data_IF_078405074065
#
_entry.id   IF_078405074065
#
_cell.length_a   1.000
_cell.length_b   1.000
_cell.length_c   1.000
_cell.angle_alpha   90.00
_cell.angle_beta   90.00
_cell.angle_gamma   90.00
#
_symmetry.space_group_name_H-M   'P 1'
#
loop_
_entity.id
_entity.type
_entity.pdbx_description
1 polymer ?
#
# COMPACT_ATOMS: atom_id res chain seq x y z
N UNK A 1 12.84 19.24 11.54
CA UNK A 1 12.86 17.67 11.18
C UNK A 1 11.63 17.20 12.29
N UNK A 2 10.24 16.16 12.45
CA UNK A 2 9.32 16.06 13.24
C UNK A 2 9.50 14.81 13.32
N UNK A 3 10.21 14.57 14.34
CA UNK A 3 10.20 12.73 14.91
C UNK A 3 8.86 12.50 15.61
N UNK A 4 8.11 11.11 14.89
CA UNK A 4 7.02 10.46 14.70
C UNK A 4 7.41 9.94 16.50
N UNK A 5 6.26 10.17 17.40
CA UNK A 5 6.09 9.25 18.93
C UNK A 5 5.02 8.37 19.12
N UNK A 6 5.16 7.63 19.51
CA UNK A 6 5.14 6.48 19.99
C UNK A 6 6.07 5.02 19.43
N UNK A 7 4.81 3.60 19.28
CA UNK A 7 5.29 2.48 19.23
C UNK A 7 3.89 2.02 18.58
N UNK A 8 4.72 1.78 16.84
CA UNK A 8 3.41 1.14 16.08
C UNK A 8 3.98 0.32 15.68
N UNK A 9 2.95 -0.89 16.23
CA UNK A 9 3.41 -2.60 15.74
C UNK A 9 4.95 -2.78 15.77
N UNK A 10 4.82 -2.36 17.10
CA UNK A 10 6.78 -2.81 17.95
C UNK A 10 7.69 -2.12 17.27
N UNK A 11 7.69 -0.79 16.45
CA UNK A 11 8.22 -0.12 15.63
C UNK A 11 8.33 1.09 16.47
N UNK A 12 9.90 1.89 17.08
CA UNK A 12 9.81 2.63 17.20
C UNK A 12 10.58 3.64 16.18
N UNK A 13 10.20 4.99 16.45
CA UNK A 13 10.85 5.97 15.47
C UNK A 13 12.16 6.71 15.37
N UNK A 14 13.15 6.21 15.21
CA UNK A 14 14.29 7.38 15.50
C UNK A 14 14.46 8.94 14.86
N UNK A 15 15.04 9.80 16.02
CA UNK A 15 15.01 11.12 15.60
C UNK A 15 15.43 11.37 14.02
N UNK A 16 14.96 11.98 13.25
CA UNK A 16 14.94 11.92 11.71
C UNK A 16 15.99 13.03 11.79
N UNK A 17 16.69 13.74 10.73
CA UNK A 17 17.48 14.80 9.91
C UNK A 17 17.35 15.58 9.11
N UNK A 18 16.37 16.68 8.95
CA UNK A 18 16.50 17.44 8.03
C UNK A 18 17.44 17.35 7.01
N UNK A 19 16.56 17.20 5.68
CA UNK A 19 17.52 17.02 4.17
C UNK A 19 18.26 18.25 4.06
N UNK A 20 19.31 18.06 3.48
CA UNK A 20 19.84 18.93 2.56
C UNK A 20 20.25 18.93 1.28
N UNK A 21 20.88 20.10 0.92
CA UNK A 21 21.14 19.71 -0.83
C UNK A 21 21.20 18.21 -1.61
N UNK A 22 22.28 17.89 -0.71
CA UNK A 22 23.01 16.50 -1.26
C UNK A 22 22.24 14.98 -1.51
N UNK A 23 21.31 15.56 -0.28
CA UNK A 23 19.96 14.28 0.49
C UNK A 23 19.16 14.43 -0.73
N UNK A 24 19.08 15.90 -1.15
CA UNK A 24 18.09 15.65 -2.07
C UNK A 24 18.58 15.34 -3.59
N UNK A 25 19.71 15.54 -3.90
CA UNK A 25 20.50 14.65 -5.00
C UNK A 25 20.27 13.45 -5.07
N UNK A 26 20.66 12.76 -4.08
CA UNK A 26 20.62 11.23 -3.69
C UNK A 26 19.21 10.78 -3.88
N UNK A 27 18.35 11.29 -3.33
CA UNK A 27 16.71 10.62 -3.07
C UNK A 27 16.65 10.63 -4.44
N UNK A 28 16.61 12.12 -5.11
CA UNK A 28 15.91 12.20 -6.97
C UNK A 28 17.31 11.39 -7.92
N UNK A 29 18.23 10.79 -7.70
CA UNK A 29 19.17 9.85 -8.42
C UNK A 29 18.74 8.66 -7.93
N UNK A 30 18.32 8.43 -6.42
CA UNK A 30 17.93 6.63 -6.38
C UNK A 30 16.47 6.78 -6.77
N UNK A 31 15.69 7.30 -6.71
CA UNK A 31 14.34 6.87 -7.15
C UNK A 31 14.44 6.91 -8.72
N UNK A 32 15.07 7.76 -9.37
CA UNK A 32 15.80 7.37 -10.92
C UNK A 32 16.50 6.03 -11.32
N UNK A 33 17.34 5.87 -10.50
CA UNK A 33 18.48 4.87 -10.92
C UNK A 33 17.09 3.39 -10.47
N UNK A 34 16.32 3.39 -9.19
CA UNK A 34 15.18 2.58 -9.01
C UNK A 34 14.59 2.22 -10.73
N UNK A 35 13.72 3.13 -11.33
CA UNK A 35 12.88 3.55 -12.26
C UNK A 35 13.75 2.84 -13.56
N UNK A 36 15.12 3.24 -13.96
CA UNK A 36 15.64 2.83 -14.62
C UNK A 36 15.87 1.48 -14.74
N UNK A 37 15.92 0.90 -13.31
CA UNK A 37 16.72 -0.40 -13.25
C UNK A 37 15.19 -1.59 -13.80
N UNK A 38 13.88 -0.95 -12.95
CA UNK A 38 12.78 -1.58 -13.53
C UNK A 38 12.63 -1.51 -15.14
N UNK A 39 12.74 -0.63 -15.45
CA UNK A 39 12.41 -0.34 -16.85
C UNK A 39 13.84 -1.48 -17.80
N UNK A 40 15.09 -1.54 -17.20
CA UNK A 40 15.87 -2.48 -17.89
C UNK A 40 15.59 -3.74 -17.72
N UNK A 41 14.62 -4.44 -16.83
CA UNK A 41 14.05 -5.89 -16.08
C UNK A 41 12.57 -6.32 -16.42
N UNK A 42 12.25 -4.94 -17.94
CA UNK A 42 10.95 -5.42 -18.41
C UNK A 42 9.58 -4.92 -17.84
N UNK A 43 9.89 -4.03 -16.83
CA UNK A 43 8.40 -3.79 -15.95
C UNK A 43 7.88 -2.70 -16.71
N UNK A 44 6.51 -2.58 -16.76
CA UNK A 44 5.48 -1.60 -17.69
C UNK A 44 5.63 0.00 -16.60
N UNK A 45 6.02 0.06 -15.79
CA UNK A 45 6.25 1.15 -15.12
C UNK A 45 6.33 1.16 -13.43
N UNK A 46 6.58 2.17 -12.83
CA UNK A 46 7.09 2.26 -11.33
C UNK A 46 5.90 3.16 -10.67
N UNK A 47 5.44 2.87 -9.38
CA UNK A 47 4.55 3.64 -8.64
C UNK A 47 5.51 4.51 -7.73
N UNK A 48 5.43 5.75 -7.20
CA UNK A 48 6.01 6.15 -6.15
C UNK A 48 5.08 5.77 -4.89
N UNK A 49 5.50 6.38 -3.71
CA UNK A 49 4.82 5.91 -2.61
C UNK A 49 5.02 7.14 -1.57
N UNK A 50 3.78 8.01 -1.85
CA UNK A 50 3.23 9.24 -0.98
C UNK A 50 2.11 9.00 -0.12
N UNK A 51 2.84 7.70 0.67
CA UNK A 51 1.00 7.26 1.35
C UNK A 51 1.81 6.92 2.59
N UNK A 52 0.91 6.75 3.78
CA UNK A 52 1.17 6.07 4.81
C UNK A 52 2.17 6.35 5.75
N UNK A 53 2.74 7.81 5.63
CA UNK A 53 4.07 8.54 6.71
C UNK A 53 4.97 8.04 6.24
N UNK A 54 5.48 7.76 5.03
CA UNK A 54 6.89 7.29 4.18
C UNK A 54 7.33 9.05 3.64
N UNK A 55 8.71 9.13 3.20
CA UNK A 55 9.29 9.89 2.76
C UNK A 55 8.70 11.06 2.24
N UNK A 56 8.11 10.85 1.03
CA UNK A 56 7.06 11.43 -0.08
C UNK A 56 5.68 11.95 1.01
N UNK A 57 5.37 11.18 1.74
CA UNK A 57 3.96 11.54 2.72
C UNK A 57 4.07 12.69 3.24
N UNK A 58 5.85 12.46 3.81
CA UNK A 58 6.33 13.31 5.09
C UNK A 58 6.52 14.66 4.74
N UNK A 59 7.11 14.67 3.01
CA UNK A 59 6.73 15.97 2.39
C UNK A 59 5.32 16.84 2.34
N UNK A 60 4.29 16.23 1.77
CA UNK A 60 3.51 16.37 1.46
C UNK A 60 2.79 17.04 3.00
N UNK A 61 2.73 16.19 3.68
CA UNK A 61 1.87 16.61 4.89
C UNK A 61 2.36 17.75 5.86
N UNK A 62 1.63 18.82 6.06
CA UNK A 62 1.76 20.13 6.96
C UNK A 62 1.90 20.10 8.23
N UNK A 63 1.85 18.29 8.90
CA UNK A 63 2.49 18.01 10.29
C UNK A 63 3.76 17.83 10.22
N UNK A 64 4.63 17.19 8.97
CA UNK A 64 5.59 16.57 9.05
C UNK A 64 6.74 17.43 8.57
N UNK A 65 6.01 18.49 6.95
CA UNK A 65 6.87 19.16 6.82
C UNK A 65 7.02 20.79 7.45
N UNK A 66 7.58 21.29 8.18
CA UNK A 66 8.03 22.67 8.68
C UNK A 66 8.78 23.07 8.19
N UNK A 67 9.48 23.18 7.02
CA UNK A 67 10.24 23.88 5.55
C UNK A 67 9.86 24.67 5.37
N UNK A 68 10.28 26.29 5.07
CA UNK A 68 10.36 27.57 4.42
C UNK A 68 11.15 27.69 3.16
N UNK A 69 11.50 26.73 2.69
CA UNK A 69 12.57 26.48 1.72
C UNK A 69 11.69 26.51 0.39
N UNK A 70 11.80 25.54 -0.80
CA UNK A 70 11.03 25.59 -2.07
C UNK A 70 10.36 24.03 -1.54
N UNK A 71 10.93 23.58 -0.56
CA UNK A 71 10.06 22.22 -0.21
C UNK A 71 8.97 22.09 0.39
N UNK A 72 8.63 22.97 0.87
CA UNK A 72 8.19 23.51 2.59
C UNK A 72 7.12 24.81 2.18
N UNK A 73 5.65 24.92 3.02
CA UNK A 73 4.82 26.07 2.86
C UNK A 73 3.72 25.06 2.55
N UNK A 74 3.22 26.03 0.74
CA UNK A 74 2.27 26.16 -0.22
C UNK A 74 2.01 24.38 -0.26
N UNK A 75 1.07 24.04 -0.81
CA UNK A 75 0.89 22.67 -1.42
C UNK A 75 2.25 22.57 -2.60
N UNK A 76 1.84 23.02 -3.61
CA UNK A 76 3.06 23.04 -4.36
C UNK A 76 4.50 23.21 -4.54
N UNK A 77 4.75 23.81 -3.66
CA UNK A 77 6.07 24.11 -2.85
C UNK A 77 6.51 22.19 -2.33
N UNK A 78 5.44 22.04 -1.14
CA UNK A 78 5.44 20.42 -0.51
C UNK A 78 5.40 19.49 -1.89
N UNK A 79 5.14 19.56 -3.15
CA UNK A 79 4.79 18.53 -3.72
C UNK A 79 5.79 18.80 -4.53
N UNK A 80 7.02 19.64 -4.78
CA UNK A 80 7.89 19.80 -5.43
C UNK A 80 8.85 18.53 -5.61
N UNK A 81 9.20 17.72 -4.29
CA UNK A 81 10.27 16.65 -4.67
C UNK A 81 9.51 15.37 -5.38
N UNK A 82 8.08 15.23 -5.43
CA UNK A 82 7.41 14.51 -6.34
C UNK A 82 7.70 14.75 -7.74
N UNK A 83 7.37 15.91 -8.16
CA UNK A 83 7.69 16.16 -8.91
C UNK A 83 8.78 16.40 -9.86
N UNK A 84 10.01 16.95 -9.26
CA UNK A 84 11.52 16.55 -9.33
C UNK A 84 11.94 15.26 -9.58
N UNK A 85 11.33 14.56 -8.84
CA UNK A 85 11.82 12.80 -9.20
C UNK A 85 10.98 12.17 -10.13
N UNK A 86 9.65 12.87 -10.34
CA UNK A 86 9.15 12.14 -11.62
C UNK A 86 9.97 12.84 -13.26
N UNK A 87 10.20 14.16 -13.00
CA UNK A 87 11.40 14.81 -14.30
C UNK A 87 12.83 13.71 -14.32
N UNK A 88 13.51 13.49 -13.12
CA UNK A 88 14.43 12.99 -13.19
C UNK A 88 13.72 11.23 -13.20
N UNK A 89 12.91 10.82 -13.45
CA UNK A 89 12.52 9.31 -13.99
C UNK A 89 12.80 9.36 -15.41
N UNK A 90 12.07 10.62 -15.64
CA UNK A 90 11.80 10.72 -17.42
C UNK A 90 13.22 10.92 -17.99
N UNK A 91 14.32 11.74 -17.25
CA UNK A 91 15.29 11.88 -18.13
C UNK A 91 16.32 10.48 -17.92
N UNK A 92 16.11 9.19 -17.07
CA UNK A 92 16.65 8.45 -17.60
C UNK A 92 15.85 7.06 -18.39
N UNK A 93 14.48 7.20 -18.38
CA UNK A 93 13.61 6.29 -18.89
C UNK A 93 12.52 7.36 -19.87
N UNK A 94 13.39 7.67 -21.07
CA UNK A 94 12.91 8.37 -22.08
C UNK A 94 11.42 7.54 -23.08
N UNK A 95 11.35 6.33 -22.53
CA UNK A 95 10.20 5.33 -23.61
C UNK A 95 9.42 6.26 -23.16
N UNK A 96 8.10 6.54 -23.68
CA UNK A 96 6.90 6.94 -23.37
C UNK A 96 5.61 6.23 -22.29
N UNK A 97 6.14 4.78 -23.37
CA UNK A 97 5.06 3.85 -22.53
C UNK A 97 5.03 3.20 -20.89
N UNK A 98 6.76 4.08 -20.75
CA UNK A 98 6.83 3.28 -18.91
C UNK A 98 5.54 4.43 -18.57
N UNK A 99 5.26 3.60 -17.56
CA UNK A 99 3.87 3.98 -16.91
C UNK A 99 4.77 4.84 -15.33
N UNK A 100 4.57 6.13 -15.07
CA UNK A 100 4.84 6.55 -13.72
C UNK A 100 3.48 6.46 -12.90
N UNK A 101 2.95 6.07 -12.03
CA UNK A 101 2.19 6.24 -11.04
C UNK A 101 2.59 6.64 -9.74
N UNK A 102 1.54 7.12 -8.58
CA UNK A 102 1.74 7.58 -7.33
C UNK A 102 0.94 7.00 -6.83
N UNK A 103 0.80 6.45 -5.41
CA UNK A 103 -0.27 6.35 -4.20
C UNK A 103 0.08 7.53 -3.20
N UNK A 104 -1.27 7.98 -2.56
CA UNK A 104 -1.00 9.10 -1.55
C UNK A 104 -2.06 8.88 -0.78
N UNK A 105 -2.14 9.45 0.02
CA UNK A 105 -3.18 9.42 1.13
C UNK A 105 -4.28 10.31 0.69
N UNK A 106 -5.66 10.30 0.80
CA UNK A 106 -6.82 10.61 0.24
C UNK A 106 -7.18 11.55 1.41
N UNK A 107 -6.38 11.33 2.83
CA UNK A 107 -6.98 12.12 4.01
C UNK A 107 -5.63 11.44 4.91
N UNK A 108 -4.94 12.43 5.80
CA UNK A 108 -4.80 12.17 6.88
C UNK A 108 -5.60 12.14 8.01
N UNK A 109 -5.73 11.49 9.03
CA UNK A 109 -6.99 11.28 10.12
C UNK A 109 -6.32 12.19 11.69
N UNK A 110 -5.44 13.30 10.95
CA UNK A 110 -5.26 14.06 12.03
C UNK A 110 -5.03 15.31 12.06
N UNK A 111 -5.38 16.55 13.18
CA UNK A 111 -5.63 17.82 13.09
C UNK A 111 -4.67 18.37 12.50
N UNK A 112 -5.19 19.37 11.32
CA UNK A 112 -3.75 19.87 10.20
C UNK A 112 -3.30 19.10 9.76
N UNK A 113 -3.45 17.74 9.04
CA UNK A 113 -2.72 17.04 8.71
C UNK A 113 -3.34 17.18 7.01
N UNK A 114 -2.82 16.15 6.30
CA UNK A 114 -3.34 16.35 4.69
C UNK A 114 -4.57 16.14 4.53
N UNK A 115 -5.17 17.03 4.19
CA UNK A 115 -6.88 16.77 3.77
C UNK A 115 -7.36 16.72 2.23
N UNK A 116 -8.54 16.19 2.10
CA UNK A 116 -9.31 15.72 0.52
C UNK A 116 -9.51 17.16 -0.36
N UNK A 117 -8.97 18.27 0.24
CA UNK A 117 -8.84 19.44 -1.05
C UNK A 117 -7.21 19.60 -1.28
N UNK A 118 -6.21 19.17 -0.20
CA UNK A 118 -4.96 18.93 -0.66
C UNK A 118 -4.89 18.02 -1.82
N UNK A 119 -5.44 16.93 -1.34
CA UNK A 119 -5.24 15.43 -2.29
C UNK A 119 -5.87 16.16 -3.45
N UNK A 120 -6.69 16.68 -4.01
CA UNK A 120 -7.36 17.05 -4.70
C UNK A 120 -6.68 18.24 -5.92
N UNK A 121 -5.78 18.84 -5.09
CA UNK A 121 -5.29 19.99 -5.74
C UNK A 121 -4.09 19.22 -5.98
N UNK A 122 -3.46 18.21 -5.37
CA UNK A 122 -2.11 17.56 -5.76
C UNK A 122 -2.59 16.72 -6.87
N UNK A 123 -3.93 16.21 -6.99
CA UNK A 123 -4.21 15.06 -8.50
C UNK A 123 -3.93 16.04 -9.26
N UNK A 124 -4.25 17.38 -9.33
CA UNK A 124 -4.42 18.34 -10.61
C UNK A 124 -2.70 18.58 -11.26
N UNK A 125 -2.24 18.86 -9.92
CA UNK A 125 -0.59 19.06 -10.21
C UNK A 125 0.33 17.84 -10.97
N UNK A 126 -0.57 16.52 -10.05
CA UNK A 126 -0.26 15.33 -10.90
C UNK A 126 -0.47 15.39 -12.35
N UNK A 127 -1.37 15.64 -13.02
CA UNK A 127 -2.20 15.37 -14.38
C UNK A 127 -1.12 16.17 -15.50
N UNK A 128 -0.87 17.67 -14.62
CA UNK A 128 0.11 18.70 -15.01
C UNK A 128 1.29 18.19 -15.39
N UNK A 129 1.70 17.41 -14.56
CA UNK A 129 3.25 16.77 -14.97
C UNK A 129 3.27 15.00 -15.64
N UNK A 130 1.95 14.78 -15.73
CA UNK A 130 1.50 13.59 -16.80
C UNK A 130 1.99 11.71 -15.66
N UNK A 131 1.33 12.40 -14.71
CA UNK A 131 1.75 10.98 -14.13
C UNK A 131 0.46 9.89 -14.66
N UNK A 132 0.70 8.94 -15.24
CA UNK A 132 0.14 8.46 -16.04
C UNK A 132 -1.74 7.66 -14.57
N UNK A 133 -1.15 7.49 -13.83
CA UNK A 133 -2.73 7.12 -12.86
C UNK A 133 -1.96 7.96 -10.98
N UNK A 134 -3.35 7.91 -10.29
CA UNK A 134 -3.14 8.28 -8.60
C UNK A 134 -3.93 6.92 -7.81
N UNK A 135 -3.20 6.40 -6.87
CA UNK A 135 -3.87 5.29 -6.32
C UNK A 135 -4.15 5.78 -4.71
N UNK A 136 -5.34 6.45 -4.59
CA UNK A 136 -5.57 6.74 -2.95
C UNK A 136 -6.28 5.81 -2.30
N UNK A 137 -5.64 6.32 -0.85
CA UNK A 137 -5.37 4.89 0.40
C UNK A 137 -5.99 6.44 1.25
N UNK A 138 -5.50 6.12 1.99
CA UNK A 138 -5.67 7.05 3.46
C UNK A 138 -5.27 6.38 4.45
N UNK A 139 -4.70 7.17 5.79
CA UNK A 139 -3.98 6.96 6.76
C UNK A 139 -2.49 7.09 7.19
N UNK A 140 -1.74 6.72 7.97
CA UNK A 140 -0.47 6.73 8.76
C UNK A 140 0.17 6.26 9.59
N UNK A 141 1.26 5.95 9.57
CA UNK A 141 1.56 5.39 11.38
C UNK A 141 0.84 5.82 12.21
N UNK A 142 1.65 6.74 12.36
CA UNK A 142 0.61 7.22 13.62
C UNK A 142 -0.93 7.56 14.06
N UNK A 143 -1.79 7.07 12.73
CA UNK A 143 -3.51 6.69 13.00
C UNK A 143 -4.15 6.20 11.72
N UNK A 144 -3.44 4.96 11.96
CA UNK A 144 -4.39 4.18 10.90
C UNK A 144 -5.71 4.09 10.32
N UNK A 145 -6.41 4.22 9.25
CA UNK A 145 -7.56 4.57 8.63
C UNK A 145 -7.76 2.99 9.01
N UNK A 146 -7.54 2.19 9.15
CA UNK A 146 -8.27 1.13 9.33
C UNK A 146 -8.91 0.84 10.65
N UNK A 147 -8.70 1.75 11.87
CA UNK A 147 -9.15 2.28 13.18
C UNK A 147 -10.67 2.33 13.78
N UNK A 148 -10.14 4.00 12.50
CA UNK A 148 -11.35 4.89 12.82
C UNK A 148 -12.62 4.74 11.91
N UNK A 149 -13.21 3.25 12.41
CA UNK A 149 -14.31 3.14 11.50
C UNK A 149 -15.54 2.73 12.11
N UNK A 150 -16.84 3.58 11.23
CA UNK A 150 -18.11 3.10 11.52
C UNK A 150 -18.55 2.49 10.54
N UNK A 151 -19.34 1.74 11.63
CA UNK A 151 -20.13 0.07 11.06
C UNK A 151 -20.63 0.15 9.57
N UNK A 152 -21.28 1.56 9.53
CA UNK A 152 -21.92 1.97 7.94
C UNK A 152 -20.60 1.52 6.70
N UNK A 153 -19.14 2.10 6.92
CA UNK A 153 -18.37 2.00 6.50
C UNK A 153 -17.36 0.59 6.27
N UNK A 154 -17.42 -0.27 6.80
CA UNK A 154 -17.00 -1.67 6.64
C UNK A 154 -18.12 -2.29 5.88
N UNK A 155 -19.61 -1.99 6.05
CA UNK A 155 -20.50 -2.80 5.57
C UNK A 155 -20.57 -2.47 3.61
N UNK A 156 -19.91 -1.11 3.70
CA UNK A 156 -19.90 -0.71 1.93
C UNK A 156 -19.04 -1.10 1.04
N UNK A 157 -18.12 -1.67 2.00
CA UNK A 157 -16.49 -1.58 1.43
C UNK A 157 -16.26 -0.56 0.73
N UNK A 158 -14.99 -0.11 0.16
CA UNK A 158 -14.51 0.75 -0.36
C UNK A 158 -14.28 2.29 0.66
N UNK A 159 -13.15 1.99 1.37
CA UNK A 159 -13.01 3.39 2.89
C UNK A 159 -12.69 4.66 1.92
N UNK A 160 -12.11 4.78 0.98
CA UNK A 160 -11.95 5.94 0.22
C UNK A 160 -12.98 6.45 -1.14
N UNK A 161 -13.66 5.79 -1.06
CA UNK A 161 -14.77 6.12 -2.40
C UNK A 161 -15.30 7.11 -2.34
N UNK A 162 -15.86 7.79 -1.39
CA UNK A 162 -16.67 9.14 -1.18
C UNK A 162 -15.60 10.42 -1.36
N UNK A 163 -14.07 10.02 -1.29
CA UNK A 163 -12.96 11.07 -1.40
C UNK A 163 -12.61 10.67 -2.69
N UNK A 164 -12.60 10.01 -3.81
CA UNK A 164 -12.35 9.71 -5.06
C UNK A 164 -13.59 10.04 -5.77
N UNK A 165 -14.96 10.38 -5.27
CA UNK A 165 -16.34 11.04 -5.92
C UNK A 165 -15.65 12.82 -6.20
N UNK A 166 -14.72 13.58 -5.56
CA UNK A 166 -14.29 14.71 -5.25
C UNK A 166 -12.92 14.84 -6.08
N UNK A 167 -12.40 13.89 -6.40
CA UNK A 167 -11.05 14.20 -7.45
C UNK A 167 -11.42 13.62 -8.89
N UNK A 168 -11.90 12.69 -9.43
CA UNK A 168 -12.00 11.89 -10.58
C UNK A 168 -12.25 13.15 -11.44
N UNK A 169 -13.41 13.63 -10.84
CA UNK A 169 -14.28 14.39 -12.04
C UNK A 169 -13.38 15.68 -12.46
N UNK A 170 -12.18 16.26 -12.08
CA UNK A 170 -11.64 16.82 -12.45
C UNK A 170 -10.14 16.76 -13.24
N UNK A 171 -9.89 15.19 -13.63
CA UNK A 171 -9.19 14.47 -14.00
C UNK A 171 -9.41 13.99 -15.38
N UNK A 172 -8.74 14.39 -16.35
CA UNK A 172 -8.99 14.37 -18.01
C UNK A 172 -7.52 12.87 -17.84
N UNK A 173 -6.90 12.85 -18.12
CA UNK A 173 -5.86 12.08 -18.32
C UNK A 173 -5.38 11.16 -17.28
N UNK A 174 -4.92 11.41 -16.09
CA UNK A 174 -4.64 10.77 -14.79
C UNK A 174 -5.32 9.59 -14.42
N UNK A 175 -5.36 8.65 -15.07
CA UNK A 175 -6.26 7.84 -13.52
C UNK A 175 -6.06 7.60 -12.62
N UNK A 176 -7.67 7.07 -11.96
CA UNK A 176 -7.43 7.12 -10.66
C UNK A 176 -7.99 5.94 -10.07
N UNK A 177 -7.22 5.50 -8.88
CA UNK A 177 -7.66 4.15 -8.15
C UNK A 177 -7.71 4.20 -6.67
N UNK A 178 -8.57 3.33 -6.49
CA UNK A 178 -9.03 2.99 -5.47
C UNK A 178 -8.19 1.67 -3.99
N UNK A 179 -7.88 1.98 -3.42
CA UNK A 179 -7.71 0.41 -2.40
C UNK A 179 -8.39 0.57 -0.94
N UNK A 180 -8.86 -0.45 -0.16
CA UNK A 180 -8.94 -0.70 1.04
C UNK A 180 -10.26 -1.30 1.11
N UNK A 181 -9.99 -2.27 1.67
CA UNK A 181 -11.34 -3.47 2.51
C UNK A 181 -12.08 -3.74 1.27
N UNK A 182 -11.52 -3.93 0.43
CA UNK A 182 -12.37 -4.48 -1.55
C UNK A 182 -12.58 -6.17 -1.15
N UNK A 183 -13.47 -6.82 -1.56
CA UNK A 183 -13.49 -8.30 -0.91
C UNK A 183 -14.71 -8.89 -1.64
N UNK A 184 -15.33 -8.18 -2.45
CA UNK A 184 -16.89 -8.89 -3.15
C UNK A 184 -16.62 -7.93 -4.94
N UNK A 185 -16.98 -9.00 -5.28
CA UNK A 185 -16.95 -8.71 -6.94
C UNK A 185 -18.29 -7.07 -7.09
N UNK A 186 -19.36 -7.35 -6.59
CA UNK A 186 -20.41 -6.60 -6.28
C UNK A 186 -20.08 -5.12 -5.76
N UNK A 187 -19.24 -5.11 -4.73
CA UNK A 187 -18.52 -3.63 -3.89
C UNK A 187 -17.34 -3.41 -5.42
N UNK A 188 -16.12 -4.42 -5.95
CA UNK A 188 -15.53 -3.57 -6.65
C UNK A 188 -16.10 -3.08 -8.12
N UNK A 189 -17.35 -3.90 -8.51
CA UNK A 189 -17.93 -2.83 -9.86
C UNK A 189 -18.68 -1.63 -9.34
N UNK A 190 -18.99 -2.08 -7.80
CA UNK A 190 -19.39 -0.74 -7.54
C UNK A 190 -18.68 0.71 -7.60
N UNK A 191 -17.51 0.43 -7.04
CA UNK A 191 -16.63 1.22 -7.18
C UNK A 191 -15.92 2.12 -8.53
N UNK A 192 -15.72 0.89 -9.15
CA UNK A 192 -15.48 1.63 -11.25
C UNK A 192 -16.60 2.27 -11.57
N UNK A 193 -17.86 2.47 -10.87
CA UNK A 193 -18.79 3.68 -10.90
C UNK A 193 -17.78 4.88 -11.51
N UNK A 194 -17.28 4.76 -10.17
CA UNK A 194 -16.71 6.29 -9.77
C UNK A 194 -14.88 6.11 -9.83
N UNK A 195 -14.17 5.19 -10.13
CA UNK A 195 -12.59 5.08 -10.49
C UNK A 195 -12.61 4.43 -11.31
N UNK A 196 -11.32 4.44 -11.84
CA UNK A 196 -10.47 3.69 -13.34
C UNK A 196 -9.93 2.74 -12.95
N UNK A 197 -10.11 1.76 -11.15
CA UNK A 197 -9.33 0.97 -11.08
C UNK A 197 -9.71 0.81 -9.66
N UNK A 198 -9.71 -0.42 -9.19
CA UNK A 198 -9.28 -1.18 -7.68
C UNK A 198 -7.82 -1.45 -7.95
N UNK A 199 -7.73 -1.21 -6.32
CA UNK A 199 -6.16 -2.20 -6.27
C UNK A 199 -6.64 -3.07 -4.95
N UNK A 200 -6.26 -4.23 -4.42
CA UNK A 200 -6.35 -5.32 -4.03
C UNK A 200 -4.94 -5.80 -3.30
N UNK A 201 -5.38 -6.05 -2.16
CA UNK A 201 -3.94 -6.48 -1.24
C UNK A 201 -3.93 -7.63 -0.03
N UNK A 202 -4.21 -7.90 0.62
CA UNK A 202 -4.57 -8.68 1.76
C UNK A 202 -5.72 -9.76 1.07
N UNK A 203 -6.27 -9.37 0.68
CA UNK A 203 -7.63 -10.46 -0.13
C UNK A 203 -6.84 -11.53 -1.10
N UNK A 204 -6.16 -10.92 -1.82
CA UNK A 204 -4.90 -11.94 -3.05
C UNK A 204 -3.88 -12.22 -2.53
N UNK A 205 -3.29 -12.22 -1.25
CA UNK A 205 -2.38 -12.90 -0.69
C UNK A 205 -2.74 -14.43 -0.16
N UNK A 206 -4.01 -14.23 -0.30
CA UNK A 206 -5.21 -15.92 0.05
C UNK A 206 -5.41 -16.32 -1.50
N UNK A 207 -5.45 -15.60 -2.12
CA UNK A 207 -5.61 -16.48 -3.23
C UNK A 207 -4.80 -15.72 -4.49
N UNK A 208 -4.22 -16.21 -5.01
CA UNK A 208 -3.16 -15.43 -5.74
C UNK A 208 -3.97 -15.34 -7.10
N UNK A 209 -4.77 -16.20 -7.30
CA UNK A 209 -5.55 -16.13 -9.13
C UNK A 209 -6.94 -15.51 -8.70
N UNK A 210 -7.22 -15.01 -7.67
CA UNK A 210 -8.15 -14.51 -7.45
C UNK A 210 -8.88 -13.43 -8.64
N UNK A 211 -7.86 -12.09 -8.74
CA UNK A 211 -7.97 -11.60 -10.31
C UNK A 211 -8.75 -12.21 -11.10
N UNK A 212 -8.21 -13.31 -11.59
CA UNK A 212 -8.43 -14.16 -12.97
C UNK A 212 -9.43 -14.94 -12.46
N UNK A 213 -10.14 -15.50 -12.06
CA UNK A 213 -11.21 -16.14 -11.55
C UNK A 213 -12.53 -15.27 -10.96
N UNK A 214 -12.25 -13.65 -10.38
CA UNK A 214 -13.30 -12.95 -11.05
C UNK A 214 -13.43 -12.27 -12.60
N UNK A 215 -12.16 -12.45 -13.20
CA UNK A 215 -12.51 -11.98 -14.98
C UNK A 215 -13.17 -12.72 -15.43
N UNK A 216 -12.87 -14.37 -15.03
CA UNK A 216 -13.20 -15.90 -15.46
C UNK A 216 -14.97 -15.77 -15.43
N UNK A 217 -15.40 -14.97 -14.13
CA UNK A 217 -16.98 -15.42 -13.51
C UNK A 217 -16.87 -16.23 -12.79
N UNK A 218 -15.87 -16.90 -12.16
CA UNK A 218 -15.52 -18.02 -11.07
C UNK A 218 -15.57 -17.53 -9.52
N UNK A 219 -15.49 -16.99 -9.47
CA UNK A 219 -15.23 -16.08 -8.08
C UNK A 219 -16.12 -14.94 -7.90
N UNK A 220 -17.04 -14.77 -6.74
CA UNK A 220 -17.92 -13.73 -6.50
C UNK A 220 -17.34 -12.41 -5.46
N UNK A 221 -16.58 -13.22 -4.99
CA UNK A 221 -15.39 -12.69 -3.75
C UNK A 221 -14.01 -13.38 -3.73
N UNK A 222 -13.19 -12.85 -2.57
CA UNK A 222 -12.11 -13.47 -1.71
C UNK A 222 -12.57 -14.24 -1.15
N UNK A 223 -11.54 -15.55 -0.35
CA UNK A 223 -11.77 -16.70 -0.03
C UNK A 223 -12.10 -15.88 1.64
N UNK A 224 -12.95 -16.31 2.21
CA UNK A 224 -13.38 -15.68 3.65
C UNK A 224 -12.59 -16.55 4.64
N UNK A 225 -11.89 -15.63 5.58
CA UNK A 225 -10.62 -16.31 6.40
C UNK A 225 -11.49 -16.40 7.55
N UNK A 226 -10.94 -17.67 8.86
CA UNK A 226 -11.29 -17.57 10.30
C UNK A 226 -10.79 -17.14 10.70
N UNK A 227 -9.72 -15.94 10.36
CA UNK A 227 -8.59 -14.65 11.29
C UNK A 227 -9.42 -13.54 10.76
N UNK A 228 -10.86 -12.75 11.73
CA UNK A 228 -11.41 -12.20 11.91
C UNK A 228 -10.44 -10.45 10.85
N UNK A 229 -11.58 -10.77 9.67
CA UNK A 229 -11.05 -10.12 8.10
C UNK A 229 -10.43 -7.97 9.12
N UNK A 230 -11.10 -7.72 9.89
CA UNK A 230 -11.21 -6.25 10.42
C UNK A 230 -9.80 -6.71 11.49
N UNK A 231 -9.25 -7.64 11.85
CA UNK A 231 -7.90 -7.77 12.46
C UNK A 231 -6.77 -7.32 11.19
N UNK A 232 -6.16 -5.78 11.49
CA UNK A 232 -5.18 -5.86 10.69
C UNK A 232 -4.04 -6.73 10.92
N UNK A 233 -3.89 -6.45 12.07
CA UNK A 233 -2.67 -6.72 12.36
C UNK A 233 -2.25 -8.31 12.06
N UNK A 234 -3.53 -9.15 12.45
CA UNK A 234 -3.44 -10.78 12.34
C UNK A 234 -3.32 -10.66 10.84
N UNK A 235 -3.85 -10.01 10.20
CA UNK A 235 -4.23 -10.45 8.64
C UNK A 235 -3.10 -9.93 7.88
N UNK A 236 -2.08 -8.43 8.10
CA UNK A 236 -1.10 -8.30 7.53
C UNK A 236 0.02 -9.34 7.72
N UNK A 237 0.53 -10.36 9.12
CA UNK A 237 0.92 -10.81 8.90
C UNK A 237 0.74 -12.47 8.24
N UNK A 238 -0.28 -12.57 7.89
CA UNK A 238 -1.08 -13.84 7.10
C UNK A 238 -0.72 -13.54 5.71
N UNK A 239 -0.75 -12.14 5.46
CA UNK A 239 -0.67 -12.06 3.86
C UNK A 239 0.95 -12.06 3.33
N UNK A 240 1.49 -11.68 4.39
CA UNK A 240 3.04 -11.44 4.18
C UNK A 240 3.69 -12.98 4.12
N UNK A 241 3.06 -14.21 5.39
CA UNK A 241 3.56 -15.33 5.25
C UNK A 241 3.17 -15.99 4.12
N UNK A 242 1.59 -15.55 3.65
CA UNK A 242 1.79 -16.13 2.35
C UNK A 242 1.88 -15.95 1.55
N UNK A 243 2.79 -14.49 0.94
CA UNK A 243 3.86 -14.17 -0.06
C UNK A 243 4.96 -14.91 0.00
N UNK A 244 5.71 -15.11 1.42
CA UNK A 244 6.77 -15.74 1.32
C UNK A 244 6.78 -17.23 1.21
N UNK A 245 5.86 -18.41 1.46
CA UNK A 245 5.41 -19.32 0.89
C UNK A 245 5.12 -19.18 -0.44
N UNK A 246 4.75 -18.56 -1.68
CA UNK A 246 4.58 -18.60 -2.75
C UNK A 246 6.29 -18.52 -3.15
N UNK A 247 6.37 -17.36 -3.09
CA UNK A 247 8.15 -17.23 -2.61
C UNK A 247 8.89 -18.49 -2.75
N UNK A 248 8.74 -19.55 -1.68
CA UNK A 248 9.20 -20.65 -1.42
C UNK A 248 8.81 -22.36 -2.39
N UNK A 249 8.16 -21.68 -3.01
CA UNK A 249 7.07 -22.93 -3.86
C UNK A 249 6.40 -23.61 -3.09
N UNK A 250 5.56 -22.85 -2.72
CA UNK A 250 4.20 -23.87 -1.42
C UNK A 250 3.06 -23.21 -1.50
N UNK A 251 2.20 -23.52 -1.84
CA UNK A 251 0.20 -22.71 -1.66
C UNK A 251 0.19 -22.24 -0.23
N UNK A 252 -0.67 -21.06 -0.57
CA UNK A 252 -0.80 -20.37 0.60
C UNK A 252 -1.72 -20.79 1.51
N UNK A 253 -1.44 -20.96 2.60
CA UNK A 253 -2.37 -21.90 3.63
C UNK A 253 -3.63 -21.71 3.95
N UNK A 254 -4.42 -22.11 3.45
CA UNK A 254 -5.65 -22.13 3.38
C UNK A 254 -6.57 -21.79 4.99
N UNK A 255 -6.21 -21.01 5.49
CA UNK A 255 -6.92 -20.10 6.67
C UNK A 255 -8.39 -20.29 7.02
N UNK A 256 -8.79 -20.69 5.60
CA UNK A 256 -10.65 -20.76 5.74
C UNK A 256 -11.08 -22.08 6.67
N UNK A 257 -10.13 -23.11 6.83
CA UNK A 257 -9.90 -24.17 7.60
C UNK A 257 -9.59 -24.47 8.49
N UNK A 258 -10.48 -24.54 9.76
CA UNK A 258 -9.90 -24.61 11.17
C UNK A 258 -8.47 -25.06 11.40
N UNK A 259 -8.13 -26.45 10.57
CA UNK A 259 -7.10 -27.08 10.79
C UNK A 259 -5.61 -26.26 10.40
N UNK A 260 -6.11 -25.52 9.52
CA UNK A 260 -4.57 -24.64 9.01
C UNK A 260 -4.97 -23.17 9.80
N UNK A 261 -5.68 -22.90 10.22
CA UNK A 261 -5.81 -21.75 11.14
C UNK A 261 -4.92 -22.16 12.47
N UNK A 262 -5.65 -22.85 12.73
CA UNK A 262 -4.28 -23.79 14.03
C UNK A 262 -2.72 -23.85 13.70
N UNK A 263 -2.38 -24.16 12.49
CA UNK A 263 -1.14 -24.34 12.13
C UNK A 263 -0.63 -22.85 12.20
N UNK A 264 -1.34 -21.93 11.67
CA UNK A 264 -0.54 -20.53 11.67
C UNK A 264 -0.25 -19.83 12.81
N UNK A 265 -1.63 -20.08 13.59
CA UNK A 265 -1.46 -19.48 15.18
C UNK A 265 -0.61 -20.04 16.24
N UNK A 266 0.03 -21.52 15.57
CA UNK A 266 1.07 -21.95 16.24
C UNK A 266 2.20 -21.27 15.98
N UNK A 267 2.42 -21.30 14.32
CA UNK A 267 3.62 -20.81 14.12
C UNK A 267 3.98 -19.35 14.55
N UNK A 268 3.13 -18.48 14.15
CA UNK A 268 2.69 -17.27 14.73
C UNK A 268 3.18 -16.86 16.53
N UNK A 269 2.80 -17.93 17.13
CA UNK A 269 3.12 -17.71 18.43
C UNK A 269 4.85 -18.17 18.44
N UNK A 270 5.15 -19.21 17.97
CA UNK A 270 6.46 -19.46 17.80
C UNK A 270 7.55 -18.37 17.42
N UNK A 271 7.27 -17.62 16.52
CA UNK A 271 7.50 -16.59 15.74
C UNK A 271 7.84 -15.10 16.15
N UNK A 272 7.07 -14.99 17.03
CA UNK A 272 6.42 -13.89 18.36
C UNK A 272 7.54 -13.91 19.10
N UNK A 273 7.88 -15.32 19.94
CA UNK A 273 8.66 -15.59 20.84
C UNK A 273 10.12 -15.30 20.36
N UNK A 274 10.40 -15.78 19.01
CA UNK A 274 11.47 -15.29 18.81
C UNK A 274 12.05 -14.18 18.51
N UNK A 275 11.10 -13.44 17.65
CA UNK A 275 11.22 -11.59 17.82
C UNK A 275 11.45 -11.09 18.87
N UNK A 276 10.62 -11.59 20.34
CA UNK A 276 10.89 -11.05 21.83
C UNK A 276 12.09 -11.33 22.06
N UNK A 277 13.22 -12.76 21.49
CA UNK A 277 14.54 -13.00 21.68
C UNK A 277 15.42 -12.32 21.28
N UNK A 278 15.13 -11.19 20.26
CA UNK A 278 15.77 -11.24 18.96
C UNK A 278 16.82 -10.06 19.03
N UNK A 279 17.60 -9.24 19.79
CA UNK A 279 18.50 -9.12 20.75
C UNK A 279 19.93 -8.24 19.67
N UNK A 280 19.92 -9.51 18.82
CA UNK A 280 20.75 -8.75 17.66
C UNK A 280 20.26 -8.17 16.04
N UNK A 281 19.11 -8.53 16.20
CA UNK A 281 18.46 -8.29 14.98
C UNK A 281 18.36 -8.74 13.49
N UNK A 282 19.27 -10.37 14.44
CA UNK A 282 19.30 -10.90 12.94
C UNK A 282 17.87 -11.51 12.61
N UNK A 283 16.98 -11.99 13.09
CA UNK A 283 15.31 -12.27 12.84
C UNK A 283 14.60 -10.84 12.67
N UNK A 284 14.12 -11.23 11.28
CA UNK A 284 13.57 -10.33 10.59
C UNK A 284 12.01 -10.75 9.70
N UNK A 285 11.31 -10.08 9.04
CA UNK A 285 9.94 -10.44 7.92
C UNK A 285 9.17 -11.46 8.82
N UNK A 286 8.33 -12.34 7.83
CA UNK A 286 7.24 -12.68 7.92
C UNK A 286 7.73 -14.77 8.79
N UNK A 287 6.37 -14.93 9.01
CA UNK A 287 6.31 -16.38 9.46
C UNK A 287 6.72 -17.55 8.58
N UNK A 288 7.67 -18.14 9.36
CA UNK A 288 7.80 -19.40 8.36
C UNK A 288 6.55 -20.87 8.95
N UNK A 289 5.70 -21.06 8.46
CA UNK A 289 4.90 -22.31 8.52
C UNK A 289 5.58 -24.04 8.86
N UNK A 290 5.37 -24.32 9.61
CA UNK A 290 5.81 -25.57 10.47
C UNK A 290 4.27 -26.75 11.14
N UNK A 291 4.90 -27.69 10.84
CA UNK A 291 3.83 -28.57 11.61
C UNK A 291 3.05 -28.57 10.28
N UNK A 292 3.30 -28.40 9.24
CA UNK A 292 2.06 -28.80 7.82
C UNK A 292 2.92 -29.52 7.09
N UNK A 293 2.60 -30.25 5.87
CA UNK A 293 3.44 -30.00 4.49
C UNK A 293 2.56 -29.36 3.66
N UNK A 294 2.93 -28.28 2.55
CA UNK A 294 2.22 -27.82 1.52
C UNK A 294 2.68 -28.19 0.72
N UNK A 295 1.64 -27.96 -0.25
CA UNK A 295 2.05 -28.44 -1.94
C UNK A 295 2.81 -27.43 -2.46
N UNK A 296 3.60 -27.94 -3.84
CA UNK A 296 3.63 -27.13 -4.27
C UNK A 296 2.96 -25.62 -5.10
N UNK A 297 3.39 -24.59 -5.26
CA UNK A 297 2.53 -23.37 -5.89
C UNK A 297 1.80 -23.98 -6.92
N UNK A 298 0.66 -23.62 -7.07
CA UNK A 298 -0.55 -24.00 -8.22
C UNK A 298 -1.03 -25.48 -7.72
N UNK A 299 -0.72 -26.14 -7.14
CA UNK A 299 -1.60 -27.31 -7.18
C UNK A 299 -3.10 -26.94 -6.15
N UNK A 300 -4.32 -27.37 -6.96
CA UNK A 300 -5.72 -27.18 -6.50
C UNK A 300 -5.57 -27.78 -5.10
N UNK A 301 -6.29 -27.10 -4.51
CA UNK A 301 -6.35 -27.66 -3.23
C UNK A 301 -8.00 -29.21 -3.08
N UNK A 302 -7.41 -29.81 -2.64
CA UNK A 302 -8.66 -30.63 -2.50
C UNK A 302 -9.96 -30.37 -2.08
N UNK A 303 -10.51 -30.53 -2.77
CA UNK A 303 -12.18 -29.74 -2.32
C UNK A 303 -12.27 -30.75 -1.30
N UNK A 304 -12.68 -29.37 -0.22
CA UNK A 304 -12.92 -29.88 1.39
C UNK A 304 -14.01 -30.82 1.19
N UNK A 305 -13.92 -32.32 1.81
CA UNK A 305 -14.91 -33.38 1.65
C UNK A 305 -15.66 -32.89 2.55
#
# INVERSE_FOLDING_TARGET
>A
DVQLEGEVMGMTFGKPRAMGPEDFEKVLGGFAHAAEYCYKAGFDGVQLHGAHGYLLAQFLSPTTNKRTDKYGGSLANRAQIILEIAAAIRERVTDPSFSIGIKVNSVEFQEGGFSTEDCSELCALLEEHKFDFVELSGGTYQSLAFEHKRESTKKREAFFLEFAEQIVGKLNKTRVYVTGGLRTVAAMVKALETVHGVGLARPVCNEFDLPKKIIEGKAGSSVKTLLGEDDFGLTNMLAGTQIRLVGKDKEPLDVSQEKYKEVFEKSLQKWAQGMAENSDGSKYGYIDIEGTTLQPFGTPYAAAA
#
